data_IF_818767262298
#
_entry.id   IF_818767262298
#
_cell.length_a   1.000
_cell.length_b   1.000
_cell.length_c   1.000
_cell.angle_alpha   90.00
_cell.angle_beta   90.00
_cell.angle_gamma   90.00
#
_symmetry.space_group_name_H-M   'P 1'
#
loop_
_entity.id
_entity.type
_entity.pdbx_description
1 polymer ?
#
# COMPACT_ATOMS: atom_id res chain seq x y z
N UNK A 1 9.33 -14.31 -18.20
CA UNK A 1 7.87 -14.41 -17.87
C UNK A 1 7.94 -14.63 -16.40
N UNK A 2 7.92 -13.70 -16.07
CA UNK A 2 7.80 -13.08 -14.25
C UNK A 2 6.78 -12.00 -14.00
N UNK A 3 5.89 -12.46 -13.86
CA UNK A 3 4.27 -11.97 -13.44
C UNK A 3 4.15 -12.42 -11.52
N UNK A 4 5.12 -11.43 -10.56
CA UNK A 4 4.93 -11.04 -9.27
C UNK A 4 3.39 -10.70 -9.22
N UNK A 5 2.21 -10.97 -9.44
CA UNK A 5 0.91 -10.56 -9.13
C UNK A 5 0.76 -10.59 -7.48
N UNK A 6 0.92 -9.63 -7.02
CA UNK A 6 0.11 -9.69 -5.42
C UNK A 6 -0.47 -9.00 -5.15
N UNK A 7 -1.69 -9.48 -5.00
CA UNK A 7 -2.97 -8.14 -4.81
C UNK A 7 -3.38 -8.73 -3.19
N UNK A 8 -2.73 -7.75 -2.61
CA UNK A 8 -3.21 -7.39 -1.41
C UNK A 8 -4.37 -6.80 -1.06
N UNK A 9 -5.64 -7.48 -0.88
CA UNK A 9 -6.80 -7.34 -0.70
C UNK A 9 -6.95 -6.55 0.90
N UNK A 10 -6.77 -5.35 0.96
CA UNK A 10 -6.83 -4.80 2.84
C UNK A 10 -8.47 -4.37 2.70
N UNK A 11 -9.00 -4.48 3.85
CA UNK A 11 -10.56 -4.51 4.49
C UNK A 11 -10.24 -3.58 5.86
N UNK A 12 -10.29 -2.41 5.34
CA UNK A 12 -10.41 -1.50 6.39
C UNK A 12 -11.92 -1.42 7.09
N UNK A 13 -12.18 -2.13 8.44
CA UNK A 13 -13.43 -2.28 9.00
C UNK A 13 -12.86 -1.33 10.49
N UNK A 14 -13.75 0.36 9.93
CA UNK A 14 -13.57 1.17 10.94
C UNK A 14 -14.40 1.04 11.89
N UNK A 15 -14.27 1.21 13.15
CA UNK A 15 -14.83 1.50 14.14
C UNK A 15 -14.92 2.69 14.51
N UNK A 16 -15.85 3.23 14.02
CA UNK A 16 -16.36 4.55 14.47
C UNK A 16 -17.44 4.28 15.58
N UNK A 17 -17.08 5.13 16.97
CA UNK A 17 -17.61 5.29 18.29
C UNK A 17 -19.09 4.93 18.31
N UNK A 18 -20.00 3.93 17.37
CA UNK A 18 -21.41 4.02 17.89
C UNK A 18 -21.79 2.94 16.67
N UNK A 19 -21.53 1.65 17.18
CA UNK A 19 -22.13 0.27 16.88
C UNK A 19 -22.51 0.09 14.92
N UNK A 20 -21.73 1.24 14.04
CA UNK A 20 -22.14 0.72 12.87
C UNK A 20 -20.28 0.72 12.58
N UNK A 21 -20.10 -0.36 12.08
CA UNK A 21 -19.01 -1.26 10.99
C UNK A 21 -19.53 -0.89 10.08
N UNK A 22 -18.63 0.03 9.49
CA UNK A 22 -18.86 0.70 7.66
C UNK A 22 -17.79 -0.01 7.54
N UNK A 23 -17.87 -1.16 6.63
CA UNK A 23 -17.07 -1.56 5.51
C UNK A 23 -16.19 -0.58 5.16
N UNK A 24 -15.26 -0.07 5.01
CA UNK A 24 -14.22 0.62 4.02
C UNK A 24 -13.21 -0.43 3.44
N UNK A 25 -13.47 0.11 2.07
CA UNK A 25 -12.89 -0.32 0.77
C UNK A 25 -11.43 0.38 0.61
N UNK A 26 -10.16 -0.23 1.33
CA UNK A 26 -8.93 0.70 0.67
C UNK A 26 -7.88 -0.35 0.56
N UNK A 27 -8.38 -0.83 -0.61
CA UNK A 27 -7.35 -2.10 -1.38
C UNK A 27 -5.73 -1.04 -1.49
N UNK A 28 -4.52 -1.86 -1.16
CA UNK A 28 -3.40 -1.87 -1.55
C UNK A 28 -2.85 -2.15 -2.92
N UNK A 29 -2.49 -1.94 -4.00
CA UNK A 29 -1.65 -2.52 -4.95
C UNK A 29 -0.39 -1.90 -4.64
N UNK A 30 -0.01 -3.02 -5.57
CA UNK A 30 1.92 -2.75 -5.56
C UNK A 30 2.12 -3.33 -6.89
N UNK A 31 2.81 -3.43 -8.00
CA UNK A 31 3.03 -3.37 -9.17
C UNK A 31 4.81 -3.17 -9.14
N UNK A 32 5.04 -4.35 -9.93
CA UNK A 32 6.85 -4.13 -10.14
C UNK A 32 7.26 -3.15 -11.49
N UNK A 33 6.31 -3.52 -12.11
CA UNK A 33 6.13 -2.98 -13.49
C UNK A 33 4.50 -2.13 -13.86
N UNK A 34 4.62 -0.74 -14.85
CA UNK A 34 4.27 -0.04 -14.90
C UNK A 34 3.22 -0.64 -15.64
N UNK A 35 3.17 -1.62 -16.80
CA UNK A 35 2.15 -2.42 -17.49
C UNK A 35 1.64 -2.85 -16.88
N UNK A 36 1.76 -3.66 -15.76
CA UNK A 36 0.64 -4.53 -14.88
C UNK A 36 -0.46 -3.73 -14.30
N UNK A 37 -0.03 -2.13 -13.72
CA UNK A 37 -0.66 -1.02 -13.80
C UNK A 37 -1.85 -1.09 -14.35
N UNK A 38 -1.15 -0.36 -15.62
CA UNK A 38 -1.78 0.17 -16.72
C UNK A 38 -2.63 -0.90 -17.53
N UNK A 39 -2.83 -2.32 -17.61
CA UNK A 39 -3.63 -3.09 -17.62
C UNK A 39 -4.84 -2.67 -16.66
N UNK A 40 -4.54 -3.11 -15.49
CA UNK A 40 -5.34 -3.16 -14.09
C UNK A 40 -6.40 -2.23 -13.91
N UNK A 41 -5.96 -0.26 -14.43
CA UNK A 41 -6.76 0.33 -14.26
C UNK A 41 -7.62 0.74 -16.14
N UNK A 42 -6.89 0.07 -16.89
CA UNK A 42 -7.07 0.93 -18.48
C UNK A 42 -8.16 -0.07 -19.18
N UNK A 43 -7.97 -1.92 -18.93
CA UNK A 43 -8.46 -2.70 -19.59
C UNK A 43 -9.68 -3.54 -18.66
N UNK A 44 -10.91 -2.53 -18.28
CA UNK A 44 -11.66 -2.47 -17.68
C UNK A 44 -11.76 -3.37 -16.09
N UNK A 45 -10.51 -3.94 -15.80
CA UNK A 45 -10.72 -4.47 -14.53
C UNK A 45 -11.09 -3.40 -13.31
N UNK A 46 -10.67 -2.48 -13.83
CA UNK A 46 -11.16 -1.31 -12.45
C UNK A 46 -12.43 -1.05 -12.50
N UNK A 47 -13.13 -1.00 -13.48
CA UNK A 47 -14.39 -0.72 -13.83
C UNK A 47 -15.73 -1.54 -12.96
N UNK A 48 -15.60 -2.74 -12.49
CA UNK A 48 -15.82 -3.31 -11.61
C UNK A 48 -15.79 -2.61 -9.91
N UNK A 49 -14.37 -2.32 -9.70
CA UNK A 49 -14.58 -1.44 -8.28
C UNK A 49 -15.52 -0.23 -8.62
N UNK A 50 -15.74 0.16 -9.63
CA UNK A 50 -16.44 2.18 -9.56
C UNK A 50 -17.71 1.68 -9.66
N UNK A 51 -17.95 0.29 -10.26
CA UNK A 51 -19.46 -0.09 -10.32
C UNK A 51 -20.27 -0.70 -9.10
N UNK A 52 -19.13 -1.47 -7.78
CA UNK A 52 -19.33 -1.44 -6.70
C UNK A 52 -19.68 -0.95 -5.59
N UNK A 53 -18.51 0.61 -6.05
CA UNK A 53 -17.76 1.23 -4.45
C UNK A 53 -18.24 2.44 -4.83
N UNK A 54 -18.82 2.83 -6.36
CA UNK A 54 -18.64 4.12 -6.72
C UNK A 54 -17.11 4.67 -6.71
N UNK A 55 -17.24 6.28 -7.39
CA UNK A 55 -15.91 7.02 -7.66
C UNK A 55 -14.99 7.36 -6.43
N UNK A 56 -14.09 6.04 -6.26
CA UNK A 56 -13.23 6.48 -5.09
C UNK A 56 -11.91 7.45 -5.58
N UNK A 57 -11.51 8.03 -4.40
CA UNK A 57 -10.56 8.81 -4.40
C UNK A 57 -9.04 7.88 -4.80
N UNK A 58 -8.21 7.56 -5.97
CA UNK A 58 -7.38 6.90 -5.98
C UNK A 58 -5.83 7.51 -5.30
N UNK A 59 -5.55 7.00 -4.07
CA UNK A 59 -4.47 7.90 -3.78
C UNK A 59 -2.61 7.14 -4.70
N UNK A 60 -2.52 8.06 -5.04
CA UNK A 60 -0.86 7.04 -5.75
C UNK A 60 0.34 8.40 -5.14
N UNK A 61 0.71 7.53 -4.78
CA UNK A 61 1.74 7.93 -3.84
C UNK A 61 3.44 7.31 -4.48
N UNK A 62 4.44 8.17 -3.93
CA UNK A 62 5.52 7.51 -4.67
C UNK A 62 6.44 6.46 -4.05
N UNK A 63 6.60 5.53 -4.36
CA UNK A 63 7.83 4.48 -3.57
C UNK A 63 9.01 4.68 -3.54
N UNK A 64 9.36 5.07 -2.32
CA UNK A 64 10.66 5.17 -2.17
C UNK A 64 11.59 4.44 -1.81
N UNK A 65 11.10 3.08 -1.13
CA UNK A 65 11.58 2.14 -0.75
C UNK A 65 10.97 0.87 -0.98
N UNK A 66 11.14 -0.46 -1.61
CA UNK A 66 10.71 -1.54 -1.85
C UNK A 66 12.24 -2.57 -1.68
N UNK A 67 11.80 -3.62 -0.58
CA UNK A 67 12.43 -4.51 0.10
C UNK A 67 11.61 -5.92 0.01
N UNK A 68 11.24 -6.79 -0.44
CA UNK A 68 10.40 -7.80 -0.64
C UNK A 68 11.16 -9.41 -0.89
N UNK A 69 11.38 -9.82 0.28
CA UNK A 69 11.88 -11.61 -0.32
C UNK A 69 11.07 -12.18 -0.94
N UNK A 70 12.06 -13.56 -1.08
CA UNK A 70 11.40 -14.40 -2.40
C UNK A 70 9.90 -14.95 -1.82
N UNK A 71 9.66 -15.58 -0.61
CA UNK A 71 8.82 -15.74 -0.24
C UNK A 71 7.12 -14.63 0.01
N UNK A 72 7.18 -13.74 0.07
CA UNK A 72 6.46 -12.35 -0.13
C UNK A 72 5.03 -13.23 -0.46
N UNK A 73 5.35 -13.78 -1.33
CA UNK A 73 3.38 -13.61 -1.89
C UNK A 73 2.98 -14.94 -0.54
N UNK A 74 3.73 -15.58 0.49
CA UNK A 74 2.65 -16.07 1.99
C UNK A 74 2.56 -14.82 2.79
N UNK A 75 2.53 -13.62 2.37
CA UNK A 75 2.15 -12.41 3.41
C UNK A 75 0.67 -12.71 3.58
N UNK A 76 0.52 -12.77 4.85
CA UNK A 76 -0.63 -12.57 5.24
C UNK A 76 -1.39 -11.43 6.43
N UNK A 77 -0.55 -11.36 6.73
CA UNK A 77 -0.62 -9.31 7.79
C UNK A 77 0.15 -8.49 7.21
N UNK A 78 -0.29 -7.50 7.13
CA UNK A 78 0.26 -6.28 6.94
C UNK A 78 0.19 -5.53 7.87
N UNK A 79 1.63 -4.54 8.47
CA UNK A 79 1.56 -3.01 9.61
C UNK A 79 1.20 -2.12 8.89
N UNK A 80 0.76 -1.32 9.02
CA UNK A 80 0.91 0.38 8.29
C UNK A 80 0.99 1.27 9.59
N UNK A 81 2.32 1.74 9.06
CA UNK A 81 3.22 2.86 10.38
C UNK A 81 2.96 4.22 9.47
N UNK A 82 2.12 5.01 9.84
CA UNK A 82 2.17 6.83 9.49
C UNK A 82 3.05 7.56 10.13
N UNK A 83 3.97 8.31 8.97
CA UNK A 83 4.99 9.22 9.83
C UNK A 83 4.87 10.50 8.61
N UNK A 84 4.63 11.45 9.98
CA UNK A 84 4.48 12.62 9.56
C UNK A 84 6.07 13.59 9.17
N UNK A 85 6.32 14.33 7.67
CA UNK A 85 7.32 14.60 7.72
C UNK A 85 7.54 16.40 7.70
N UNK A 86 8.20 16.96 7.84
CA UNK A 86 8.27 18.40 8.29
C UNK A 86 8.59 18.98 6.95
N UNK A 87 7.68 19.86 6.22
CA UNK A 87 7.53 20.49 5.31
C UNK A 87 8.96 21.17 4.99
N UNK A 88 9.58 20.79 4.00
CA UNK A 88 11.04 20.65 3.43
C UNK A 88 11.09 21.36 1.64
N UNK A 89 11.83 21.54 1.65
CA UNK A 89 12.13 22.44 -0.23
C UNK A 89 12.86 21.53 -0.96
N UNK A 90 13.51 19.90 -0.10
CA UNK A 90 14.11 18.56 -0.89
C UNK A 90 14.26 18.03 0.10
N UNK A 91 13.97 16.79 -0.27
CA UNK A 91 14.09 15.23 -0.11
C UNK A 91 15.57 14.66 -0.32
N UNK A 92 16.27 15.56 -0.49
CA UNK A 92 17.44 14.89 -0.85
C UNK A 92 18.47 14.63 0.00
N UNK A 93 18.60 13.18 -0.03
CA UNK A 93 19.51 12.28 1.19
C UNK A 93 18.34 12.33 2.60
N UNK A 94 16.87 12.35 2.10
CA UNK A 94 16.21 12.45 3.04
C UNK A 94 16.28 10.44 3.56
N UNK A 95 16.34 10.14 4.66
CA UNK A 95 16.37 8.89 5.54
C UNK A 95 14.65 8.69 5.88
N UNK A 96 13.91 7.31 4.58
CA UNK A 96 12.91 7.29 5.35
C UNK A 96 13.22 5.98 6.75
N UNK A 97 12.88 6.45 7.64
CA UNK A 97 13.65 5.48 8.51
C UNK A 97 12.14 4.45 8.94
N UNK A 98 12.51 2.85 8.60
CA UNK A 98 11.83 1.66 8.89
C UNK A 98 12.08 0.64 10.06
N UNK A 99 11.16 0.67 10.72
CA UNK A 99 11.09 -0.38 12.06
C UNK A 99 11.87 -1.98 11.65
N UNK A 100 13.26 -2.86 11.56
CA UNK A 100 13.04 -3.68 11.18
C UNK A 100 12.52 -4.86 12.31
N UNK A 101 11.42 -5.53 11.49
CA UNK A 101 10.73 -6.56 12.49
C UNK A 101 10.84 -7.77 11.91
N UNK A 102 11.08 -8.60 13.21
CA UNK A 102 11.76 -10.61 13.06
C UNK A 102 10.12 -10.64 12.26
N UNK A 103 10.36 -11.68 11.34
CA UNK A 103 9.85 -12.59 10.64
C UNK A 103 9.04 -11.49 9.36
N UNK A 104 9.36 -10.49 9.16
CA UNK A 104 9.11 -9.74 8.03
C UNK A 104 9.42 -10.30 7.09
N UNK A 105 8.75 -10.35 5.65
CA UNK A 105 8.85 -11.03 4.45
C UNK A 105 8.85 -9.49 3.41
N UNK A 106 8.62 -8.54 3.84
CA UNK A 106 8.76 -7.24 3.00
C UNK A 106 8.26 -6.24 3.58
N UNK A 107 9.54 -4.52 2.83
CA UNK A 107 9.05 -3.66 3.57
C UNK A 107 8.44 -2.67 2.47
N UNK A 108 7.49 -1.50 2.21
CA UNK A 108 7.11 -1.45 1.37
C UNK A 108 7.28 0.57 1.97
N UNK A 109 7.65 1.15 1.36
CA UNK A 109 7.41 2.67 2.05
C UNK A 109 7.17 3.47 0.52
N UNK A 110 6.26 4.30 1.18
CA UNK A 110 5.33 5.40 0.17
C UNK A 110 5.25 6.68 1.06
N UNK A 111 5.68 7.40 -0.18
CA UNK A 111 5.74 9.09 0.20
C UNK A 111 4.50 10.02 -0.48
N UNK A 112 4.12 10.52 0.33
CA UNK A 112 3.11 11.18 0.18
C UNK A 112 3.53 12.94 -0.14
N UNK A 113 3.56 13.52 -1.06
CA UNK A 113 3.83 14.79 -1.10
C UNK A 113 2.87 15.95 -0.40
N UNK A 114 1.98 15.51 -0.74
CA UNK A 114 0.53 16.39 -0.74
C UNK A 114 0.48 16.62 0.74
N UNK A 115 0.74 15.44 1.36
CA UNK A 115 0.27 15.28 3.26
C UNK A 115 1.82 15.39 3.65
N UNK A 116 2.69 15.72 3.19
CA UNK A 116 4.21 15.58 3.91
C UNK A 116 4.65 14.32 4.30
N UNK A 117 3.95 13.32 4.66
CA UNK A 117 4.19 12.26 4.92
C UNK A 117 4.70 10.80 4.17
N UNK A 118 5.24 9.86 5.01
CA UNK A 118 5.49 8.60 4.36
C UNK A 118 4.62 7.54 5.03
N UNK A 119 4.24 6.77 4.55
CA UNK A 119 3.68 5.23 4.96
C UNK A 119 4.66 3.93 4.86
N UNK A 120 5.23 3.16 5.81
CA UNK A 120 5.41 2.03 5.67
C UNK A 120 4.58 0.92 5.73
N UNK A 121 4.49 0.21 5.02
CA UNK A 121 4.18 -1.15 5.22
C UNK A 121 4.44 -2.43 5.32
N UNK A 122 4.75 -3.24 6.23
CA UNK A 122 5.70 -4.43 6.26
C UNK A 122 4.84 -5.25 6.86
N UNK A 123 4.86 -6.38 6.19
CA UNK A 123 4.59 -7.53 5.48
C UNK A 123 5.30 -8.75 6.40
N UNK A 124 4.43 -9.76 6.57
CA UNK A 124 4.19 -11.01 7.82
C UNK A 124 3.76 -11.71 7.05
N UNK A 125 4.09 -13.29 7.43
CA UNK A 125 3.64 -14.52 6.87
C UNK A 125 2.71 -14.52 8.21
N UNK A 126 1.36 -15.85 7.60
CA UNK A 126 1.23 -16.25 9.13
C UNK A 126 2.08 -17.26 9.65
N UNK A 127 2.19 -17.38 10.83
CA UNK A 127 3.01 -18.18 11.79
C UNK A 127 2.00 -19.97 11.88
#
# INVERSE_FOLDING_TARGET
MSLCRIFLHWNLILEQGNDNLTNSYCPLYIWHHTNGMNKFIFDGYFDNIIDSFGWQNINIGITTKIELEDNFFLSKYVLEEHHAIPVQAQLKNFNFQTTKHQDQVGNVVIYNPDKWQYTSYTFFKKN
#
